data_IF_130483071169
#
_entry.id   IF_130483071169
#
_cell.length_a   1.000
_cell.length_b   1.000
_cell.length_c   1.000
_cell.angle_alpha   90.00
_cell.angle_beta   90.00
_cell.angle_gamma   90.00
#
_symmetry.space_group_name_H-M   'P 1'
#
loop_
_entity.id
_entity.type
_entity.pdbx_description
1 polymer ?
#
# COMPACT_ATOMS: atom_id res chain seq x y z
N UNK A 1 11.87 27.60 -27.58
CA UNK A 1 12.22 26.08 -27.18
C UNK A 1 11.49 25.72 -25.46
N UNK A 2 10.51 24.51 -25.58
CA UNK A 2 9.74 24.18 -24.40
C UNK A 2 10.09 24.15 -22.78
N UNK A 3 10.24 25.26 -22.01
CA UNK A 3 10.32 24.84 -20.64
C UNK A 3 8.64 23.98 -20.68
N UNK A 4 9.14 23.07 -20.29
CA UNK A 4 8.14 22.18 -19.82
C UNK A 4 8.20 22.53 -17.94
N UNK A 5 7.60 22.89 -17.54
CA UNK A 5 7.56 22.82 -15.99
C UNK A 5 7.61 21.59 -15.35
N UNK A 6 8.89 21.08 -14.78
CA UNK A 6 9.51 20.50 -13.93
C UNK A 6 8.35 20.39 -12.73
N UNK A 7 7.72 19.31 -12.75
CA UNK A 7 6.58 18.64 -11.76
C UNK A 7 7.75 18.70 -10.78
N UNK A 8 7.08 19.30 -9.14
CA UNK A 8 8.15 18.96 -8.43
C UNK A 8 8.35 17.48 -7.72
N UNK A 9 9.19 16.72 -8.23
CA UNK A 9 10.15 15.69 -8.02
C UNK A 9 9.99 15.61 -6.02
N UNK A 10 9.68 16.00 -5.52
CA UNK A 10 10.24 15.82 -3.69
C UNK A 10 9.03 15.84 -2.86
N UNK A 11 7.95 15.36 -3.40
CA UNK A 11 6.96 14.30 -2.49
C UNK A 11 7.81 13.17 -2.58
N UNK A 12 8.60 12.31 -1.82
CA UNK A 12 8.81 11.28 -1.90
C UNK A 12 7.68 10.18 -1.91
N UNK A 13 7.20 9.84 -2.86
CA UNK A 13 5.56 9.18 -3.14
C UNK A 13 6.11 7.56 -2.27
N UNK A 14 5.55 7.82 -1.60
CA UNK A 14 5.50 6.99 -0.66
C UNK A 14 5.22 5.54 -1.64
N UNK A 15 5.75 4.59 -1.92
CA UNK A 15 5.60 3.59 -3.05
C UNK A 15 3.99 2.97 -2.81
N UNK A 16 2.76 3.40 -3.37
CA UNK A 16 1.70 2.70 -2.91
C UNK A 16 1.31 1.22 -3.49
N UNK A 17 2.42 0.24 -3.17
CA UNK A 17 2.31 -1.17 -3.15
C UNK A 17 2.27 -1.93 -2.14
N UNK A 18 1.99 -3.45 -2.75
CA UNK A 18 1.88 -4.37 -1.57
C UNK A 18 2.80 -4.45 -0.26
N UNK A 19 3.83 -4.33 -0.92
CA UNK A 19 5.71 -4.03 -0.30
C UNK A 19 5.28 -3.20 1.01
N UNK A 20 5.49 -1.62 0.47
CA UNK A 20 5.03 -0.87 1.88
C UNK A 20 3.88 -0.73 2.72
N UNK A 21 2.96 -1.56 2.07
CA UNK A 21 1.38 -1.61 2.44
C UNK A 21 2.15 -2.85 3.93
N UNK A 22 2.28 -4.05 3.60
CA UNK A 22 3.44 -4.83 4.38
C UNK A 22 3.71 -4.05 5.52
N UNK A 23 4.88 -3.28 5.25
CA UNK A 23 5.82 -2.51 6.11
C UNK A 23 5.08 -1.86 6.96
N UNK A 24 4.30 -1.33 6.79
CA UNK A 24 3.54 0.01 7.39
C UNK A 24 2.01 -1.19 8.51
N UNK A 25 1.92 -2.31 7.76
CA UNK A 25 1.26 -3.27 8.92
C UNK A 25 1.53 -3.56 9.86
N UNK A 26 3.63 -4.02 9.85
CA UNK A 26 4.45 -4.45 10.95
C UNK A 26 4.69 -3.17 11.82
N UNK A 27 4.89 -2.05 11.31
CA UNK A 27 4.86 -1.08 11.85
C UNK A 27 4.14 -1.00 13.04
N UNK A 28 2.74 -1.15 12.42
CA UNK A 28 0.96 -0.79 13.25
C UNK A 28 1.04 -2.22 14.36
N UNK A 29 2.13 -3.14 13.69
CA UNK A 29 1.75 -4.73 15.01
C UNK A 29 2.88 -3.91 16.16
N UNK A 30 4.51 -3.36 15.72
CA UNK A 30 4.92 -2.80 16.90
C UNK A 30 4.68 -2.21 17.36
N UNK A 31 3.74 -0.82 17.11
CA UNK A 31 2.79 0.00 17.92
C UNK A 31 2.16 -0.27 18.84
N UNK A 32 1.18 -1.47 18.49
CA UNK A 32 0.43 -2.26 19.68
C UNK A 32 1.31 -3.41 20.58
N UNK A 33 2.67 -3.22 20.01
CA UNK A 33 3.05 -4.16 21.18
C UNK A 33 4.07 -3.25 22.33
N UNK A 34 3.52 -2.22 22.12
CA UNK A 34 4.37 -1.27 23.25
C UNK A 34 3.85 -1.32 24.45
N UNK A 35 4.56 -1.66 25.47
CA UNK A 35 4.30 -1.77 26.73
C UNK A 35 4.58 -0.86 27.20
N UNK A 36 5.17 0.59 27.08
CA UNK A 36 4.83 2.29 27.51
C UNK A 36 3.87 2.42 27.27
N UNK A 37 2.43 1.67 26.70
CA UNK A 37 1.34 2.64 26.33
C UNK A 37 0.11 2.65 27.27
N UNK A 38 0.01 3.84 27.70
CA UNK A 38 -1.29 3.67 29.00
C UNK A 38 -2.61 3.13 28.38
N UNK A 39 -3.35 2.83 28.70
CA UNK A 39 -4.47 2.06 28.64
C UNK A 39 -5.27 3.02 27.75
N UNK A 40 -5.35 4.93 27.97
CA UNK A 40 -6.48 5.19 26.87
C UNK A 40 -5.20 5.49 25.40
N UNK A 41 -4.04 5.29 25.55
CA UNK A 41 -3.36 5.05 24.29
C UNK A 41 -3.89 3.80 23.65
N UNK A 42 -3.49 2.63 24.56
CA UNK A 42 -3.82 1.31 24.11
C UNK A 42 -5.53 1.19 23.29
N UNK A 43 -6.42 1.85 23.69
CA UNK A 43 -7.57 2.31 23.08
C UNK A 43 -7.67 2.83 21.74
N UNK A 44 -6.63 3.80 21.41
CA UNK A 44 -6.73 4.66 20.62
C UNK A 44 -5.70 3.85 19.66
N UNK A 45 -5.04 3.36 20.14
CA UNK A 45 -3.57 2.21 19.07
C UNK A 45 -5.00 1.37 17.98
N UNK A 46 -5.23 0.56 19.35
CA UNK A 46 -6.10 -0.33 18.96
C UNK A 46 -6.84 -0.07 17.59
N UNK A 47 -8.14 1.16 17.87
CA UNK A 47 -8.75 1.81 17.11
C UNK A 47 -8.42 1.91 15.42
N UNK A 48 -7.15 2.80 15.91
CA UNK A 48 -6.08 3.13 14.26
C UNK A 48 -5.58 1.86 13.68
N UNK A 49 -5.33 0.88 14.53
CA UNK A 49 -4.98 -0.64 14.10
C UNK A 49 -5.93 -1.67 13.29
N UNK A 50 -7.41 -1.40 13.67
CA UNK A 50 -8.40 -1.81 13.05
C UNK A 50 -9.18 -1.02 12.24
N UNK A 51 -8.62 0.26 11.61
CA UNK A 51 -8.77 1.35 10.70
C UNK A 51 -8.11 0.65 9.48
N UNK A 52 -6.61 0.76 10.31
CA UNK A 52 -5.48 0.10 8.61
C UNK A 52 -6.01 -0.76 8.63
N UNK A 53 -6.12 -2.12 9.43
CA UNK A 53 -6.92 -3.28 8.61
C UNK A 53 -7.28 -3.38 7.65
N UNK A 54 -9.03 -2.19 8.32
CA UNK A 54 -9.88 -2.33 7.04
C UNK A 54 -9.38 -2.09 5.95
N UNK A 55 -8.42 -0.78 5.72
CA UNK A 55 -8.03 -0.15 4.43
C UNK A 55 -7.24 -1.11 3.90
N UNK A 56 -6.10 -1.59 4.35
CA UNK A 56 -5.63 -2.87 3.63
C UNK A 56 -5.90 -3.66 3.09
N UNK A 57 -6.98 -4.63 3.76
CA UNK A 57 -8.11 -5.37 3.29
C UNK A 57 -8.66 -4.77 2.07
N UNK A 58 -8.76 -3.82 1.92
CA UNK A 58 -9.66 -3.33 0.90
C UNK A 58 -8.31 -3.05 -0.12
N UNK A 59 -7.27 -2.70 -0.48
CA UNK A 59 -5.94 -2.85 -1.02
C UNK A 59 -6.25 -3.92 -1.82
N UNK A 60 -5.78 -5.11 -0.65
CA UNK A 60 -5.70 -6.51 -1.06
C UNK A 60 -6.73 -6.95 -2.07
N UNK A 61 -8.00 -6.75 -1.69
CA UNK A 61 -9.29 -7.07 -2.48
C UNK A 61 -9.10 -6.14 -4.37
N UNK A 62 -8.54 -5.07 -4.05
CA UNK A 62 -8.10 -4.53 -5.13
C UNK A 62 -6.99 -5.17 -6.35
N UNK A 63 -6.07 -5.45 -5.16
CA UNK A 63 -4.80 -6.55 -5.96
C UNK A 63 -5.42 -7.68 -6.60
N UNK A 64 -6.14 -8.19 -5.58
CA UNK A 64 -6.51 -9.49 -6.23
C UNK A 64 -7.09 -9.40 -7.55
N UNK A 65 -8.22 -8.69 -7.86
CA UNK A 65 -8.92 -7.88 -9.13
C UNK A 65 -8.19 -7.81 -10.31
N UNK A 66 -7.15 -7.11 -9.79
CA UNK A 66 -5.87 -6.59 -10.99
C UNK A 66 -4.97 -7.91 -11.82
N UNK A 67 -4.63 -8.34 -10.23
CA UNK A 67 -4.23 -10.00 -10.66
C UNK A 67 -4.98 -10.66 -11.39
N UNK A 68 -6.11 -11.23 -11.56
CA UNK A 68 -7.02 -11.60 -11.95
C UNK A 68 -7.38 -11.42 -13.50
N UNK A 69 -7.40 -10.18 -13.53
CA UNK A 69 -7.67 -9.48 -14.83
C UNK A 69 -6.21 -10.05 -15.83
N UNK A 70 -4.89 -9.95 -15.31
CA UNK A 70 -3.88 -9.97 -15.69
C UNK A 70 -3.60 -11.29 -16.25
N UNK A 71 -4.00 -12.52 -15.01
CA UNK A 71 -4.29 -13.83 -15.31
C UNK A 71 -5.28 -14.18 -16.95
N UNK A 72 -6.37 -13.41 -16.79
CA UNK A 72 -7.19 -14.01 -17.67
C UNK A 72 -7.50 -13.19 -18.89
N UNK A 73 -6.58 -12.04 -19.48
CA UNK A 73 -5.59 -11.43 -20.34
C UNK A 73 -4.33 -12.22 -21.36
N UNK A 74 -4.00 -13.46 -20.35
CA UNK A 74 -2.66 -14.29 -20.97
C UNK A 74 -1.48 -13.27 -20.77
N UNK A 75 -0.55 -13.97 -20.72
CA UNK A 75 0.62 -13.65 -21.00
C UNK A 75 1.25 -13.01 -22.23
N UNK A 76 -0.21 -12.37 -23.47
CA UNK A 76 -0.15 -12.26 -24.65
C UNK A 76 -0.49 -10.42 -24.12
N UNK A 77 -0.60 -10.02 -23.34
CA UNK A 77 -0.36 -8.17 -22.90
C UNK A 77 0.71 -8.10 -23.42
N UNK A 78 1.24 -8.28 -24.92
CA UNK A 78 2.67 -7.24 -25.23
C UNK A 78 3.75 -7.22 -25.00
N UNK A 79 4.75 -8.12 -25.83
CA UNK A 79 6.08 -7.72 -25.14
C UNK A 79 6.20 -6.24 -24.92
N UNK A 80 6.40 -6.03 -23.71
CA UNK A 80 6.36 -4.69 -23.13
C UNK A 80 4.95 -4.26 -21.89
N UNK A 81 4.35 -5.30 -21.36
CA UNK A 81 3.04 -5.00 -20.55
C UNK A 81 4.16 -4.81 -19.47
N UNK A 82 3.77 -3.78 -18.33
CA UNK A 82 4.29 -3.48 -17.22
C UNK A 82 3.40 -4.14 -15.97
N UNK A 83 3.86 -4.51 -14.95
CA UNK A 83 3.59 -4.94 -14.07
C UNK A 83 2.40 -3.61 -13.25
N UNK A 84 1.16 -3.48 -13.11
CA UNK A 84 0.79 -2.89 -12.26
C UNK A 84 1.37 -2.04 -11.02
N UNK A 85 1.70 -1.10 -10.65
CA UNK A 85 2.69 -0.31 -9.66
C UNK A 85 2.24 -1.07 -7.87
N UNK A 86 1.07 -1.19 -7.91
CA UNK A 86 0.50 -1.92 -6.89
C UNK A 86 1.19 -3.31 -6.23
N UNK A 87 1.34 -4.05 -7.82
CA UNK A 87 2.15 -5.50 -7.85
C UNK A 87 3.30 -5.55 -7.74
N UNK A 88 3.99 -4.78 -7.88
CA UNK A 88 5.30 -4.22 -7.93
C UNK A 88 6.26 -4.78 -6.58
#
# INVERSE_FOLDING_TARGET
MNDKPKLPNDVQAADHNLSTLNDHLFDELDRLGDESLTEAEIVKETARAKAVAGIANVVVNNAQVVLSAQKLYGDDLAVGAQKPKMLE
#
